data_IF_846071354141
#
_entry.id   IF_846071354141
#
_cell.length_a   1.000
_cell.length_b   1.000
_cell.length_c   1.000
_cell.angle_alpha   90.00
_cell.angle_beta   90.00
_cell.angle_gamma   90.00
#
_symmetry.space_group_name_H-M   'P 1'
#
loop_
_entity.id
_entity.type
_entity.pdbx_description
1 polymer ?
#
# COMPACT_ATOMS: atom_id res chain seq x y z
N UNK A 1 40.59 2.23 -19.13
CA UNK A 1 39.30 2.52 -18.48
C UNK A 1 38.70 1.49 -17.61
N UNK A 2 38.45 1.61 -16.06
CA UNK A 2 37.53 0.36 -15.75
C UNK A 2 35.96 0.31 -16.17
N UNK A 3 35.46 -0.24 -16.58
CA UNK A 3 34.02 -0.22 -16.99
C UNK A 3 33.00 -0.34 -15.81
N UNK A 4 32.18 0.62 -15.66
CA UNK A 4 31.02 0.63 -14.62
C UNK A 4 30.19 -0.20 -14.66
N UNK A 5 29.87 -1.14 -13.63
CA UNK A 5 28.85 -1.89 -13.70
C UNK A 5 27.19 -1.64 -13.52
N UNK A 6 27.18 -1.76 -15.24
CA UNK A 6 25.65 -1.56 -15.01
C UNK A 6 24.75 -1.79 -13.85
N UNK A 7 24.01 -1.07 -13.26
CA UNK A 7 23.24 -1.19 -11.96
C UNK A 7 21.51 -1.85 -12.60
N UNK A 8 21.91 -3.31 -12.47
CA UNK A 8 20.53 -3.57 -12.96
C UNK A 8 19.01 -2.76 -11.71
N UNK A 9 18.42 -1.99 -12.27
CA UNK A 9 16.56 -1.99 -11.49
C UNK A 9 16.37 -2.98 -11.47
N UNK A 10 15.90 -3.15 -10.04
CA UNK A 10 14.41 -4.21 -10.34
C UNK A 10 13.38 -4.01 -10.19
N UNK A 11 12.77 -4.16 -11.13
CA UNK A 11 11.10 -4.17 -11.08
C UNK A 11 9.83 -4.41 -10.04
N UNK A 12 9.22 -4.00 -9.56
CA UNK A 12 7.49 -4.70 -8.78
C UNK A 12 7.93 -5.97 -9.04
N UNK A 13 8.04 -6.50 -10.41
CA UNK A 13 7.88 -7.91 -11.08
C UNK A 13 8.62 -8.61 -9.92
N UNK A 14 9.99 -8.11 -9.95
CA UNK A 14 11.14 -8.76 -9.82
C UNK A 14 10.76 -9.27 -7.89
N UNK A 15 10.55 -7.73 -7.35
CA UNK A 15 10.31 -8.01 -5.96
C UNK A 15 9.59 -9.30 -5.42
N UNK A 16 8.45 -9.53 -6.35
CA UNK A 16 7.37 -10.49 -5.86
C UNK A 16 7.83 -12.09 -6.81
N UNK A 17 8.84 -12.38 -7.47
CA UNK A 17 9.31 -13.41 -7.84
C UNK A 17 10.50 -13.50 -7.07
N UNK A 18 9.84 -14.46 -5.84
CA UNK A 18 10.83 -15.51 -5.06
C UNK A 18 10.99 -16.85 -5.73
N UNK A 19 12.11 -17.18 -5.67
CA UNK A 19 12.24 -18.20 -6.09
C UNK A 19 11.88 -19.54 -5.62
N UNK A 20 10.93 -20.90 -5.88
CA UNK A 20 10.36 -22.02 -5.81
C UNK A 20 10.82 -22.71 -5.00
N UNK A 21 10.76 -22.15 -3.44
CA UNK A 21 10.91 -23.00 -2.23
C UNK A 21 9.91 -23.50 -1.68
N UNK A 22 10.19 -25.03 -2.40
CA UNK A 22 9.92 -26.41 -0.98
C UNK A 22 8.19 -25.99 -1.12
N UNK A 23 7.23 -26.54 -1.73
CA UNK A 23 6.18 -26.97 -2.12
C UNK A 23 6.69 -28.37 -1.52
N UNK A 24 5.70 -28.66 0.18
CA UNK A 24 5.76 -29.74 0.46
C UNK A 24 4.69 -30.50 0.25
N UNK A 25 5.07 -31.61 -0.33
CA UNK A 25 4.41 -33.08 -0.93
C UNK A 25 2.91 -33.59 0.01
N UNK A 26 1.69 -32.69 -0.43
CA UNK A 26 0.72 -32.95 0.22
C UNK A 26 0.70 -34.43 -0.22
N UNK A 27 0.55 -35.64 0.29
CA UNK A 27 0.29 -37.16 0.37
C UNK A 27 -1.29 -37.03 0.13
N UNK A 28 -1.81 -37.72 -0.96
CA UNK A 28 -2.54 -38.36 -1.37
C UNK A 28 -3.45 -39.27 -0.30
N UNK A 29 -4.60 -39.29 0.01
CA UNK A 29 -4.99 -40.82 0.95
C UNK A 29 -6.59 -40.50 0.35
N UNK A 30 -6.71 -42.45 0.24
CA UNK A 30 -8.19 -42.82 -0.78
C UNK A 30 -9.44 -42.69 0.27
N UNK A 31 -10.57 -42.73 -0.65
CA UNK A 31 -11.73 -42.61 0.49
C UNK A 31 -12.73 -43.94 0.45
N UNK A 32 -12.96 -43.76 2.19
CA UNK A 32 -14.24 -44.94 2.14
C UNK A 32 -14.88 -44.55 3.15
N UNK A 33 -16.31 -45.09 2.86
CA UNK A 33 -17.30 -44.88 3.48
C UNK A 33 -18.12 -45.24 5.25
N UNK A 34 -19.33 -45.13 5.40
CA UNK A 34 -19.33 -44.76 7.30
C UNK A 34 -19.57 -46.09 7.51
N UNK A 35 -19.40 -46.26 8.89
CA UNK A 35 -20.61 -47.27 10.26
C UNK A 35 -20.53 -46.43 11.06
N UNK A 36 -21.83 -47.06 11.90
CA UNK A 36 -22.58 -46.42 12.96
C UNK A 36 -21.98 -46.22 14.51
N UNK A 37 -22.37 -45.56 15.28
CA UNK A 37 -22.77 -45.88 16.52
C UNK A 37 -22.49 -45.16 18.08
N UNK A 38 -23.06 -44.26 18.99
CA UNK A 38 -22.62 -44.62 20.23
C UNK A 38 -21.72 -44.41 20.84
N UNK A 39 -21.07 -43.45 21.81
CA UNK A 39 -21.56 -43.52 23.33
C UNK A 39 -20.22 -42.40 23.78
N UNK A 40 -20.56 -41.65 24.73
CA UNK A 40 -20.35 -40.55 25.88
C UNK A 40 -19.29 -40.91 26.20
N UNK A 41 -18.02 -39.87 26.49
CA UNK A 41 -17.16 -39.35 27.27
C UNK A 41 -16.94 -38.03 27.44
N UNK A 42 -16.57 -37.14 28.45
CA UNK A 42 -16.42 -35.74 28.36
C UNK A 42 -15.32 -35.70 29.00
N UNK A 43 -13.96 -35.09 28.72
CA UNK A 43 -12.90 -34.26 29.71
C UNK A 43 -11.88 -35.00 28.74
N UNK A 44 -11.10 -34.24 27.91
CA UNK A 44 -9.84 -33.76 27.44
C UNK A 44 -9.51 -33.03 26.66
N UNK A 45 -8.94 -31.85 26.46
CA UNK A 45 -7.82 -30.82 25.66
C UNK A 45 -8.20 -31.08 23.99
N UNK A 46 -8.91 -30.22 23.94
CA UNK A 46 -7.72 -29.26 22.24
C UNK A 46 -8.76 -27.89 22.24
N UNK A 47 -7.58 -27.63 21.58
CA UNK A 47 -7.94 -25.65 21.39
C UNK A 47 -8.79 -25.80 20.44
N UNK A 48 -9.53 -24.80 20.46
CA UNK A 48 -10.89 -24.96 19.23
C UNK A 48 -10.35 -24.25 17.62
N UNK A 49 -10.68 -25.65 16.79
CA UNK A 49 -10.31 -25.56 15.48
C UNK A 49 -11.32 -24.31 14.87
N UNK A 50 -10.58 -23.01 14.70
CA UNK A 50 -11.49 -22.06 14.24
C UNK A 50 -11.81 -21.90 13.27
N UNK A 51 -13.14 -21.95 12.98
CA UNK A 51 -13.69 -21.63 10.87
C UNK A 51 -13.03 -20.97 10.23
N UNK A 52 -12.77 -21.44 8.96
CA UNK A 52 -11.81 -20.61 7.78
C UNK A 52 -12.85 -19.11 7.44
N UNK A 53 -13.96 -19.13 8.27
CA UNK A 53 -14.63 -17.76 8.37
C UNK A 53 -14.22 -16.69 9.41
N UNK A 54 -13.93 -17.19 10.35
CA UNK A 54 -13.29 -17.17 11.83
C UNK A 54 -11.84 -16.29 11.72
N UNK A 55 -10.93 -17.64 11.12
CA UNK A 55 -9.89 -16.78 10.30
C UNK A 55 -9.95 -15.91 9.33
N UNK A 56 -10.13 -15.52 8.64
CA UNK A 56 -10.47 -14.49 7.90
C UNK A 56 -11.01 -13.57 8.38
N UNK A 57 -12.00 -13.51 9.22
CA UNK A 57 -12.15 -12.08 10.39
C UNK A 57 -10.80 -11.84 11.02
N UNK A 58 -10.66 -12.68 11.64
CA UNK A 58 -9.60 -12.28 12.51
C UNK A 58 -8.28 -11.95 11.98
N UNK A 59 -7.70 -12.45 10.78
CA UNK A 59 -6.53 -11.85 9.98
C UNK A 59 -7.04 -10.52 8.98
N UNK A 60 -8.02 -10.39 9.01
CA UNK A 60 -9.02 -8.72 8.78
C UNK A 60 -8.45 -7.97 9.72
N UNK A 61 -9.06 -8.50 10.31
CA UNK A 61 -9.11 -7.36 11.98
C UNK A 61 -7.35 -6.90 12.46
N UNK A 62 -6.56 -7.90 12.15
CA UNK A 62 -5.32 -7.67 12.88
C UNK A 62 -4.61 -7.02 12.07
N UNK A 63 -5.22 -6.97 10.48
CA UNK A 63 -4.31 -5.89 9.21
C UNK A 63 -4.79 -4.82 9.79
N UNK A 64 -6.51 -4.70 9.71
CA UNK A 64 -6.94 -3.19 9.73
C UNK A 64 -5.63 -2.73 10.71
N UNK A 65 -5.93 -3.39 12.14
CA UNK A 65 -5.58 -2.93 13.28
C UNK A 65 -3.64 -2.06 13.21
N UNK A 66 -2.56 -3.01 12.41
CA UNK A 66 -1.70 -2.67 12.09
C UNK A 66 -1.67 -1.50 11.36
N UNK A 67 -2.48 -1.53 10.35
CA UNK A 67 -2.72 -0.30 9.12
C UNK A 67 -3.07 0.79 10.15
N UNK A 68 -3.70 1.01 11.06
CA UNK A 68 -3.97 2.00 12.09
C UNK A 68 -3.17 2.14 12.77
N UNK A 69 -2.56 1.47 13.44
CA UNK A 69 -1.16 1.37 14.19
C UNK A 69 0.36 2.55 13.23
N UNK A 70 0.04 2.02 11.76
CA UNK A 70 0.98 2.86 11.30
C UNK A 70 0.87 4.15 10.86
N UNK A 71 -0.74 4.07 10.13
CA UNK A 71 -1.02 6.03 10.14
C UNK A 71 -0.58 6.63 11.49
N UNK A 72 -1.12 5.74 12.32
CA UNK A 72 -0.70 6.86 13.50
C UNK A 72 0.37 6.84 13.82
N UNK A 73 1.32 6.16 13.59
CA UNK A 73 2.97 6.43 13.85
C UNK A 73 3.08 7.67 12.74
N UNK A 74 3.01 7.85 11.19
CA UNK A 74 3.32 8.32 10.56
C UNK A 74 2.79 10.08 10.46
N UNK A 75 1.61 10.01 11.38
CA UNK A 75 0.90 11.60 11.87
C UNK A 75 1.92 11.96 13.31
N UNK A 76 2.58 11.06 14.16
CA UNK A 76 3.15 11.37 15.45
C UNK A 76 4.19 11.83 14.50
N UNK A 77 5.49 11.10 13.63
CA UNK A 77 6.22 11.42 13.10
C UNK A 77 5.75 13.30 12.80
N UNK A 78 5.00 13.70 11.60
CA UNK A 78 4.69 14.51 11.26
C UNK A 78 4.05 15.89 12.12
N UNK A 79 3.88 15.56 13.30
CA UNK A 79 3.70 16.17 14.32
C UNK A 79 4.24 16.59 14.99
N UNK A 80 5.28 15.95 15.50
CA UNK A 80 6.69 16.30 16.07
C UNK A 80 8.00 16.60 15.37
N UNK A 81 7.46 16.84 14.33
CA UNK A 81 8.32 17.36 13.16
C UNK A 81 8.11 19.26 12.94
N UNK A 82 7.26 19.25 13.12
CA UNK A 82 6.11 20.52 12.96
C UNK A 82 6.78 21.80 14.22
N UNK A 83 6.48 20.55 15.08
CA UNK A 83 6.86 21.68 16.63
C UNK A 83 8.44 21.99 16.85
N UNK A 84 9.06 20.86 16.13
CA UNK A 84 10.91 21.54 16.07
C UNK A 84 11.47 22.37 15.38
N UNK A 85 10.75 22.81 13.85
CA UNK A 85 11.33 23.37 12.67
C UNK A 85 11.54 25.10 13.45
N UNK A 86 12.41 26.07 13.09
CA UNK A 86 12.62 26.90 13.36
C UNK A 86 12.03 28.13 12.93
N UNK A 87 11.44 28.11 11.99
CA UNK A 87 10.77 28.88 10.84
C UNK A 87 9.20 28.43 10.40
N UNK A 88 8.22 27.50 11.56
CA UNK A 88 7.29 27.06 11.40
C UNK A 88 6.84 26.08 10.07
N UNK A 89 7.75 26.10 9.29
CA UNK A 89 7.74 24.77 8.02
C UNK A 89 8.40 23.44 9.01
N UNK A 90 7.75 22.88 9.88
CA UNK A 90 8.70 21.58 9.64
C UNK A 90 8.27 20.46 9.00
N UNK A 91 9.27 19.95 7.72
CA UNK A 91 9.17 18.95 6.74
C UNK A 91 9.96 17.24 7.56
N UNK A 92 9.01 16.45 7.08
CA UNK A 92 9.74 15.28 7.63
C UNK A 92 10.63 14.74 6.51
N UNK A 93 11.47 13.97 7.12
CA UNK A 93 12.60 13.25 5.77
C UNK A 93 11.49 12.04 5.26
N UNK A 94 11.57 11.94 3.92
CA UNK A 94 10.38 10.71 3.56
C UNK A 94 10.47 9.11 3.97
N UNK A 95 11.78 8.64 3.79
CA UNK A 95 11.90 7.91 4.47
C UNK A 95 11.70 7.63 5.72
N UNK A 96 10.99 8.48 6.79
CA UNK A 96 10.75 7.88 8.34
C UNK A 96 9.03 8.13 7.93
N UNK A 97 8.50 8.01 7.14
CA UNK A 97 7.04 7.99 6.64
C UNK A 97 6.41 7.07 6.23
N UNK A 98 7.92 5.56 6.23
CA UNK A 98 7.51 4.34 5.58
C UNK A 98 7.90 3.67 6.66
N UNK A 99 6.49 3.05 7.22
CA UNK A 99 6.87 2.86 8.99
C UNK A 99 6.22 0.72 8.74
N UNK A 100 6.36 0.14 7.42
CA UNK A 100 5.69 -1.19 7.74
C UNK A 100 7.13 -1.89 7.26
N UNK A 101 7.10 -2.60 8.13
CA UNK A 101 8.05 -3.37 8.81
C UNK A 101 8.25 -5.01 7.55
N UNK A 102 7.29 -5.51 6.61
CA UNK A 102 7.66 -5.65 5.85
C UNK A 102 8.30 -5.21 4.63
N UNK A 103 7.49 -3.89 4.04
CA UNK A 103 7.75 -3.36 3.10
C UNK A 103 9.68 -2.55 3.87
N UNK A 104 10.02 -2.49 5.25
CA UNK A 104 11.56 -2.42 5.24
C UNK A 104 12.46 -3.14 5.03
N UNK A 105 11.63 -3.95 4.84
CA UNK A 105 12.67 -5.18 4.52
C UNK A 105 13.33 -5.63 3.50
N UNK A 106 12.17 -5.28 2.56
CA UNK A 106 12.42 -5.80 1.44
C UNK A 106 13.00 -4.68 0.24
N UNK A 107 12.58 -3.32 0.60
CA UNK A 107 12.99 -1.82 -0.07
C UNK A 107 14.46 -1.27 0.58
N UNK A 108 15.32 -1.58 1.13
CA UNK A 108 16.33 -0.79 1.98
C UNK A 108 17.46 -0.58 0.95
N UNK A 109 17.53 -1.81 0.16
CA UNK A 109 19.09 -1.26 -1.51
C UNK A 109 18.21 -0.58 -1.94
N UNK A 110 16.69 0.00 -2.73
CA UNK A 110 16.45 0.48 -3.82
C UNK A 110 15.99 1.87 -2.81
N UNK A 111 15.81 2.38 -1.91
CA UNK A 111 15.91 3.58 -1.24
C UNK A 111 17.49 4.28 -0.67
N UNK A 112 17.92 3.63 -0.97
CA UNK A 112 19.45 3.97 -1.55
C UNK A 112 20.11 4.76 -2.48
N UNK A 113 19.40 3.79 -3.21
CA UNK A 113 20.01 4.31 -5.23
C UNK A 113 20.19 6.06 -5.00
N UNK A 114 21.05 6.46 -5.85
CA UNK A 114 21.20 7.73 -5.70
C UNK A 114 20.04 8.35 -6.40
N UNK A 115 18.96 7.56 -7.26
CA UNK A 115 17.88 7.93 -8.03
C UNK A 115 17.10 8.46 -6.86
N UNK A 116 16.82 7.40 -6.05
CA UNK A 116 15.82 7.33 -4.32
C UNK A 116 15.91 8.68 -3.98
N UNK A 117 17.47 8.53 -3.52
CA UNK A 117 17.64 9.83 -2.67
C UNK A 117 17.37 11.59 -3.18
N UNK A 118 17.47 11.75 -4.62
CA UNK A 118 17.17 12.97 -5.03
C UNK A 118 15.66 13.13 -5.00
N UNK A 119 14.84 12.01 -5.08
CA UNK A 119 13.56 12.10 -5.38
C UNK A 119 13.24 12.41 -4.22
N UNK A 120 13.59 11.94 -3.31
CA UNK A 120 13.17 12.37 -1.33
C UNK A 120 13.52 13.68 -1.13
N UNK A 121 14.67 14.58 -1.53
CA UNK A 121 15.05 15.69 -1.21
C UNK A 121 14.16 16.37 -2.24
N UNK A 122 14.01 16.23 -3.77
CA UNK A 122 12.89 17.47 -4.56
C UNK A 122 11.97 16.87 -3.65
N UNK A 123 11.30 16.14 -3.23
CA UNK A 123 9.77 16.19 -2.29
C UNK A 123 10.10 16.93 -0.98
N UNK A 124 11.06 16.38 -0.49
CA UNK A 124 11.51 17.51 1.34
C UNK A 124 11.38 18.99 0.73
N UNK A 125 12.22 19.40 -0.26
CA UNK A 125 12.26 20.91 -1.04
C UNK A 125 10.78 21.42 -1.14
N UNK A 126 10.15 20.57 -1.97
CA UNK A 126 8.88 21.59 -2.48
C UNK A 126 8.13 21.39 -1.43
N UNK A 127 7.70 20.74 -0.41
CA UNK A 127 7.02 20.36 1.29
C UNK A 127 7.60 21.87 2.09
N UNK A 128 8.92 21.46 1.89
CA UNK A 128 9.54 22.95 2.78
C UNK A 128 9.11 24.39 2.11
N UNK A 129 9.04 24.06 0.91
CA UNK A 129 9.21 25.35 0.09
C UNK A 129 7.66 26.21 0.54
N UNK A 130 6.66 25.31 0.41
CA UNK A 130 5.38 25.81 0.96
C UNK A 130 4.57 26.23 -0.33
N UNK A 131 5.32 26.46 -1.08
CA UNK A 131 5.01 27.42 -2.64
C UNK A 131 3.90 26.65 -3.42
N UNK A 132 3.67 25.15 -3.21
CA UNK A 132 2.02 24.89 -4.32
C UNK A 132 1.89 23.98 -2.88
N UNK A 133 0.59 23.81 -2.77
CA UNK A 133 -0.56 22.61 -2.23
C UNK A 133 0.40 20.77 -2.65
N UNK A 134 0.89 20.27 -1.97
CA UNK A 134 1.11 19.02 -2.16
C UNK A 134 -0.20 17.89 -1.80
N UNK A 135 -0.29 17.02 -2.23
CA UNK A 135 -1.10 15.85 -1.85
C UNK A 135 -0.54 14.59 -1.87
N UNK A 136 -1.05 13.72 -1.46
CA UNK A 136 -1.89 13.69 0.37
C UNK A 136 -1.10 13.81 1.33
N UNK A 137 -1.62 14.60 2.14
CA UNK A 137 -0.97 15.08 3.39
C UNK A 137 0.49 14.02 3.66
N UNK A 138 1.65 14.91 4.20
CA UNK A 138 3.10 13.60 4.53
C UNK A 138 2.74 12.57 5.20
N UNK A 139 1.99 12.86 5.92
CA UNK A 139 1.47 10.97 6.98
C UNK A 139 0.29 10.38 5.97
N UNK A 140 -0.02 10.24 4.48
CA UNK A 140 -0.36 9.61 3.85
C UNK A 140 0.63 9.81 2.62
N UNK A 141 2.19 10.14 2.07
CA UNK A 141 2.09 9.33 1.58
C UNK A 141 2.80 8.19 0.93
N UNK A 142 3.08 7.44 2.07
CA UNK A 142 3.25 5.70 1.95
C UNK A 142 1.34 4.89 2.13
N UNK A 143 0.46 5.42 2.20
CA UNK A 143 -0.47 4.75 2.89
C UNK A 143 -0.35 3.73 2.55
N UNK A 144 -0.49 3.65 1.41
CA UNK A 144 -0.28 2.13 0.33
C UNK A 144 0.52 1.27 1.18
N UNK A 145 1.80 1.33 0.69
CA UNK A 145 2.71 0.23 1.54
C UNK A 145 2.67 0.77 3.24
N UNK A 146 2.33 1.19 3.72
CA UNK A 146 1.59 1.43 5.27
C UNK A 146 0.48 0.64 5.60
N UNK A 147 -0.28 0.47 4.78
CA UNK A 147 -1.56 -0.23 4.91
C UNK A 147 -1.90 -2.21 4.60
N UNK A 148 -0.88 -1.99 3.00
CA UNK A 148 -0.87 -3.35 2.70
C UNK A 148 1.09 -3.83 2.59
N UNK A 149 0.84 -4.80 3.66
CA UNK A 149 2.01 -5.44 3.79
C UNK A 149 2.47 -6.28 2.69
N UNK A 150 3.92 -6.31 2.61
CA UNK A 150 4.58 -6.55 0.90
C UNK A 150 3.64 -8.12 1.48
N UNK A 151 4.03 -9.36 2.49
CA UNK A 151 4.01 -10.45 2.84
C UNK A 151 2.07 -10.85 2.25
N UNK A 152 1.49 -9.43 2.05
CA UNK A 152 -0.01 -9.87 2.12
C UNK A 152 -0.50 -9.77 0.51
N UNK A 153 0.40 -8.62 0.27
CA UNK A 153 -0.10 -8.59 -1.24
C UNK A 153 -0.65 -9.75 -2.30
N UNK A 154 -1.43 -9.69 -2.69
CA UNK A 154 -2.78 -10.54 -3.66
C UNK A 154 -2.84 -10.03 -4.80
N UNK A 155 -2.68 -8.13 -4.84
CA UNK A 155 -2.95 -7.98 -6.46
C UNK A 155 -2.55 -6.79 -6.22
N UNK A 156 -1.83 -6.15 -7.43
CA UNK A 156 -1.44 -4.43 -7.70
C UNK A 156 -2.74 -3.70 -8.56
N UNK A 157 -3.08 -2.60 -8.07
CA UNK A 157 -3.79 -2.12 -9.02
C UNK A 157 -3.00 -0.52 -9.32
N UNK A 158 -2.28 -0.05 -10.40
CA UNK A 158 -1.73 1.12 -10.64
C UNK A 158 -2.53 2.67 -10.63
N UNK A 159 -2.47 3.40 -9.93
CA UNK A 159 -3.02 4.91 -10.48
C UNK A 159 -2.05 5.51 -11.20
N UNK A 160 -2.30 6.53 -11.95
CA UNK A 160 -1.67 7.52 -12.44
C UNK A 160 -0.93 8.50 -11.46
N UNK A 161 -1.75 9.40 -10.82
CA UNK A 161 -1.38 10.64 -10.30
C UNK A 161 -2.22 10.47 -9.38
N UNK A 162 -1.92 11.01 -8.02
CA UNK A 162 -3.05 11.12 -6.47
C UNK A 162 -4.12 12.73 -7.14
N UNK A 163 -5.81 12.14 -6.07
CA UNK A 163 -6.15 13.27 -7.17
C UNK A 163 -5.63 14.58 -6.28
N UNK A 164 -6.00 15.68 -7.37
CA UNK A 164 -5.18 16.95 -6.82
C UNK A 164 -6.50 17.78 -5.92
N UNK A 165 -7.61 17.56 -5.85
CA UNK A 165 -8.99 18.61 -4.84
C UNK A 165 -8.55 18.20 -3.64
N UNK A 166 -8.67 19.45 -2.77
CA UNK A 166 -8.44 19.31 -1.38
C UNK A 166 -9.45 17.97 -0.49
N UNK A 167 -8.43 17.26 0.27
CA UNK A 167 -8.80 16.58 1.21
C UNK A 167 -10.09 15.12 0.08
N UNK A 168 -8.92 15.32 -1.24
CA UNK A 168 -9.25 14.09 -1.69
C UNK A 168 -8.40 13.06 -1.68
N UNK A 169 -6.62 13.56 -2.01
CA UNK A 169 -6.50 12.10 -1.84
C UNK A 169 -5.75 11.24 -0.39
N UNK A 170 -5.39 10.48 -0.40
CA UNK A 170 -5.31 9.75 1.08
C UNK A 170 -4.41 8.51 0.77
N UNK A 171 -3.38 8.57 -0.24
CA UNK A 171 -2.33 7.73 -0.60
C UNK A 171 -2.84 6.62 -0.88
N UNK A 172 -3.98 6.68 -1.25
CA UNK A 172 -4.54 4.81 -1.97
C UNK A 172 -5.08 5.03 -3.23
N UNK A 173 -4.47 4.59 -4.56
CA UNK A 173 -5.08 4.89 -5.27
C UNK A 173 -6.58 4.42 -6.20
N UNK A 174 -6.85 5.38 -6.39
CA UNK A 174 -8.59 5.90 -7.32
C UNK A 174 -9.59 5.63 -5.37
N UNK A 175 -8.88 5.76 -4.33
CA UNK A 175 -9.92 6.18 -3.15
C UNK A 175 -9.53 7.07 -2.76
N UNK A 176 -10.96 7.65 -1.85
CA UNK A 176 -11.25 9.18 -1.64
C UNK A 176 -11.91 8.56 -0.03
N UNK A 177 -11.19 9.57 0.83
CA UNK A 177 -11.84 9.45 2.37
C UNK A 177 -13.25 9.28 2.37
N UNK A 178 -14.50 8.97 3.24
CA UNK A 178 -15.34 9.09 3.44
C UNK A 178 -16.29 10.59 3.93
N UNK A 179 -17.17 10.23 2.68
CA UNK A 179 -17.90 11.95 3.02
C UNK A 179 -17.33 12.61 1.29
N UNK A 180 -16.80 12.41 0.79
CA UNK A 180 -15.80 12.76 -0.69
C UNK A 180 -16.74 11.93 -1.89
N UNK A 181 -17.28 13.09 -2.61
CA UNK A 181 -17.97 12.68 -3.70
C UNK A 181 -16.79 11.74 -4.24
N UNK A 182 -17.78 10.04 -4.89
CA UNK A 182 -16.93 9.66 -5.47
C UNK A 182 -16.53 9.92 -6.44
N UNK A 183 -15.18 9.93 -7.50
CA UNK A 183 -14.39 10.17 -8.40
C UNK A 183 -14.98 9.26 -9.69
N UNK A 184 -15.19 10.22 -10.66
CA UNK A 184 -15.83 9.14 -11.86
C UNK A 184 -14.91 8.08 -12.49
N UNK A 185 -13.68 7.82 -12.10
CA UNK A 185 -13.15 6.77 -12.41
C UNK A 185 -13.10 5.79 -11.51
N UNK A 186 -13.29 5.76 -9.90
CA UNK A 186 -14.14 4.90 -9.12
C UNK A 186 -15.43 4.63 -9.49
N UNK A 187 -16.41 5.60 -9.94
CA UNK A 187 -17.89 5.00 -10.53
C UNK A 187 -17.40 4.04 -11.60
N UNK A 188 -16.60 4.83 -12.55
CA UNK A 188 -16.71 3.35 -13.69
C UNK A 188 -16.10 1.92 -13.30
N UNK A 189 -14.94 2.09 -12.17
CA UNK A 189 -14.44 0.74 -11.55
C UNK A 189 -15.81 0.18 -10.97
N UNK A 190 -17.11 0.70 -9.62
CA UNK A 190 -17.98 -0.20 -9.34
C UNK A 190 -19.13 -0.47 -10.37
N UNK A 191 -19.18 0.05 -11.52
CA UNK A 191 -19.65 0.17 -12.50
C UNK A 191 -19.55 -1.51 -13.36
N UNK A 192 -18.30 -1.72 -13.44
CA UNK A 192 -17.73 -2.97 -13.95
C UNK A 192 -17.76 -3.65 -13.39
N UNK A 193 -17.74 -3.84 -11.74
CA UNK A 193 -17.89 -5.01 -10.95
C UNK A 193 -19.39 -5.45 -10.41
N UNK A 194 -20.15 -4.20 -10.93
CA UNK A 194 -21.37 -4.57 -10.64
C UNK A 194 -22.10 -5.57 -12.10
N UNK A 195 -21.28 -4.91 -13.73
CA UNK A 195 -21.81 -5.81 -14.15
C UNK A 195 -21.09 -7.18 -14.63
N UNK A 196 -19.74 -7.34 -14.32
CA UNK A 196 -19.12 -8.34 -14.23
C UNK A 196 -19.18 -9.60 -13.22
N UNK A 197 -19.41 -8.88 -11.70
CA UNK A 197 -19.71 -9.60 -10.81
C UNK A 197 -20.99 -9.69 -9.27
N UNK A 198 -21.92 -8.45 -10.14
CA UNK A 198 -23.06 -8.30 -9.96
C UNK A 198 -22.88 -7.47 -8.17
N UNK A 199 -21.88 -7.05 -8.23
CA UNK A 199 -21.80 -6.78 -7.03
C UNK A 199 -22.13 -5.40 -6.79
N UNK A 200 -23.21 -5.09 -5.35
CA UNK A 200 -23.62 -3.76 -5.34
C UNK A 200 -22.48 -2.70 -5.45
N UNK A 201 -22.88 -1.41 -5.97
CA UNK A 201 -22.62 -0.27 -5.99
C UNK A 201 -22.16 0.15 -4.23
N UNK A 202 -20.74 0.76 -3.87
CA UNK A 202 -20.82 1.21 -2.44
C UNK A 202 -21.17 2.57 -2.92
N UNK A 203 -21.69 3.57 -1.30
CA UNK A 203 -21.39 5.13 -1.41
C UNK A 203 -20.90 5.52 -1.26
N UNK A 204 -19.65 4.66 -0.72
CA UNK A 204 -18.54 5.23 -0.11
C UNK A 204 -17.55 4.91 -1.04
N UNK A 205 -15.93 6.18 -1.35
CA UNK A 205 -14.95 5.96 -2.51
C UNK A 205 -13.61 5.33 -1.55
N UNK A 206 -13.98 4.67 0.09
CA UNK A 206 -13.24 4.59 0.29
C UNK A 206 -12.59 2.79 0.26
N UNK A 207 -11.48 2.70 -0.35
CA UNK A 207 -10.64 1.39 -0.26
C UNK A 207 -9.87 0.85 0.42
N UNK A 208 -9.98 1.60 1.70
CA UNK A 208 -8.87 1.07 2.52
C UNK A 208 -9.44 -0.32 2.63
N UNK A 209 -10.51 -1.13 2.73
CA UNK A 209 -10.82 -2.14 3.16
C UNK A 209 -9.97 -3.32 1.94
N UNK A 210 -10.14 -2.86 0.67
CA UNK A 210 -9.43 -3.71 -0.39
C UNK A 210 -7.55 -3.77 -0.01
N UNK A 211 -7.10 -2.42 0.13
CA UNK A 211 -5.85 -2.18 0.77
C UNK A 211 -5.41 -3.36 1.93
N UNK A 212 -6.11 -3.19 3.00
CA UNK A 212 -6.18 -4.10 4.04
C UNK A 212 -6.76 -5.74 4.00
N UNK A 213 -6.82 -6.22 2.90
CA UNK A 213 -7.57 -7.17 2.26
C UNK A 213 -5.80 -7.85 1.25
N UNK A 214 -5.58 -7.51 1.26
CA UNK A 214 -3.94 -7.60 0.27
C UNK A 214 -3.75 -7.00 -1.59
N UNK A 215 -4.73 -5.73 -1.22
CA UNK A 215 -4.95 -5.24 -2.80
C UNK A 215 -4.16 -3.97 -2.44
N UNK A 216 -2.67 -3.81 -3.72
CA UNK A 216 -2.13 -2.51 -3.25
C UNK A 216 -2.69 -1.70 -4.32
N UNK A 217 -2.64 -0.50 -3.81
CA UNK A 217 -3.66 0.47 -4.30
C UNK A 217 -2.44 1.99 -4.61
N UNK A 218 -1.45 1.41 -5.94
CA UNK A 218 -0.37 2.64 -5.82
C UNK A 218 -0.33 3.41 -7.08
N UNK A 219 -0.17 4.31 -6.48
CA UNK A 219 0.15 5.31 -7.61
C UNK A 219 1.38 5.02 -8.45
N UNK A 220 1.65 5.61 -9.45
CA UNK A 220 2.69 5.50 -10.24
C UNK A 220 4.13 6.90 -9.76
N UNK A 221 3.11 8.16 -9.69
CA UNK A 221 3.51 9.27 -8.71
C UNK A 221 2.95 9.11 -7.11
N UNK A 222 4.07 9.37 -6.17
CA UNK A 222 3.26 9.31 -4.68
C UNK A 222 2.69 10.50 -3.98
N UNK A 223 3.38 11.47 -4.85
CA UNK A 223 2.84 12.87 -4.57
C UNK A 223 2.35 14.05 -5.73
N UNK A 224 1.05 14.61 -5.80
CA UNK A 224 0.95 15.10 -6.64
C UNK A 224 0.99 16.50 -6.26
N UNK A 225 1.22 17.39 -7.10
CA UNK A 225 1.60 19.07 -6.81
C UNK A 225 0.72 19.85 -7.81
N UNK A 226 0.10 20.85 -7.37
CA UNK A 226 -0.58 21.45 -8.23
C UNK A 226 0.46 22.90 -8.81
N UNK A 227 0.87 22.57 -10.10
CA UNK A 227 1.85 22.75 -10.96
C UNK A 227 0.81 23.27 -12.46
N UNK A 228 0.60 24.64 -12.65
CA UNK A 228 0.26 24.54 -14.18
C UNK A 228 1.51 23.93 -15.25
N UNK A 229 0.59 22.92 -15.83
CA UNK A 229 1.06 21.90 -16.71
C UNK A 229 2.06 21.88 -17.45
N UNK A 230 2.96 22.59 -17.58
CA UNK A 230 4.51 22.93 -18.64
C UNK A 230 5.80 22.34 -17.95
N UNK A 231 5.84 22.33 -16.53
CA UNK A 231 7.12 21.85 -15.66
C UNK A 231 6.83 19.98 -15.42
N UNK A 232 5.99 19.29 -15.82
CA UNK A 232 5.24 18.06 -15.12
C UNK A 232 6.18 17.12 -15.85
N UNK A 233 6.63 17.17 -17.38
CA UNK A 233 6.85 16.43 -18.50
C UNK A 233 8.32 15.84 -17.52
N UNK A 234 9.03 16.27 -16.98
CA UNK A 234 10.51 15.76 -16.91
C UNK A 234 10.15 14.54 -15.53
N UNK A 235 9.96 15.21 -14.52
CA UNK A 235 9.52 14.69 -13.47
C UNK A 235 8.87 13.53 -13.48
N UNK A 236 7.45 12.89 -14.33
CA UNK A 236 7.39 11.74 -14.68
C UNK A 236 8.15 10.85 -15.03
N UNK A 237 9.58 10.90 -15.72
CA UNK A 237 10.36 10.06 -15.84
C UNK A 237 11.17 9.39 -14.65
N UNK A 238 11.02 9.79 -13.58
CA UNK A 238 12.05 9.94 -12.57
C UNK A 238 11.21 8.53 -11.89
N UNK A 239 9.99 8.81 -11.42
CA UNK A 239 9.22 8.19 -10.91
C UNK A 239 8.51 6.61 -11.71
N UNK A 240 8.27 6.88 -13.16
CA UNK A 240 7.78 5.84 -13.67
C UNK A 240 8.93 4.85 -13.46
N UNK A 241 10.47 5.14 -12.94
CA UNK A 241 11.68 4.28 -13.43
C UNK A 241 11.11 3.17 -11.91
N UNK A 242 10.24 3.92 -10.85
CA UNK A 242 10.12 3.11 -9.80
C UNK A 242 8.77 1.97 -9.53
N UNK A 243 7.45 2.30 -10.91
CA UNK A 243 6.64 1.53 -10.43
C UNK A 243 6.26 0.92 -11.66
N UNK A 244 6.78 1.28 -12.97
CA UNK A 244 6.59 0.62 -14.11
C UNK A 244 8.37 0.69 -14.86
N UNK A 245 8.82 -0.71 -14.89
CA UNK A 245 9.32 -1.04 -15.97
C UNK A 245 9.28 -2.27 -16.39
N UNK A 246 8.53 -2.68 -18.06
CA UNK A 246 9.08 -4.12 -18.71
C UNK A 246 10.16 -4.59 -18.84
#
# INVERSE_FOLDING_TARGET
MKGCPSSSSRTLMDLFKQPAAKRLKRHSSPPLSPSSSSSKDASSLSASTLTSEERLKMEFNKALAKSKRNLKRCSDVVSKSTSKGIDGVGYVKLKELLVEETWLEVLPDELEKPYAEKLCKFVESEICSGSVPIYPPQNLIFNALNTTSFDRVKAVIIGQDPYHGPGQAMGLSFSVPNGVKVPSSLVNIYKELQQDLGCSIPSSGNLEKWAVQGVLLLNAVLTGMFISFHLYSELQISFNSFVIFS
#
